data_IF_179387642752
#
_entry.id   IF_179387642752
#
_cell.length_a   1.000
_cell.length_b   1.000
_cell.length_c   1.000
_cell.angle_alpha   90.00
_cell.angle_beta   90.00
_cell.angle_gamma   90.00
#
_symmetry.space_group_name_H-M   'P 1'
#
loop_
_entity.id
_entity.type
_entity.pdbx_description
1 polymer ?
#
# COMPACT_ATOMS: atom_id res chain seq x y z
N UNK A 1 -6.73 -4.64 -5.58
CA UNK A 1 -7.11 -3.93 -4.32
C UNK A 1 -8.24 -3.58 -4.29
N UNK A 2 -9.34 -3.61 -3.08
CA UNK A 2 -10.01 -3.03 -3.06
C UNK A 2 -10.61 -1.60 -2.46
N UNK A 3 -10.23 -0.40 -2.52
CA UNK A 3 -10.20 0.65 -1.89
C UNK A 3 -11.03 1.19 -0.82
N UNK A 4 -12.25 0.13 -1.44
CA UNK A 4 -13.74 0.55 -1.24
C UNK A 4 -14.20 0.04 0.70
N UNK A 5 -12.87 -0.80 1.01
CA UNK A 5 -13.17 -1.60 1.87
C UNK A 5 -12.03 -1.52 3.15
N UNK A 6 -11.51 -0.29 2.46
CA UNK A 6 -10.30 0.39 3.80
C UNK A 6 -10.69 1.54 3.77
N UNK A 7 -9.88 1.78 4.97
CA UNK A 7 -10.20 3.36 5.52
C UNK A 7 -9.28 4.02 4.64
N UNK A 8 -9.73 5.54 3.96
CA UNK A 8 -8.98 6.05 3.06
C UNK A 8 -7.06 5.94 2.94
N UNK A 9 -6.55 6.34 4.52
CA UNK A 9 -5.21 6.54 5.19
C UNK A 9 -4.84 4.96 4.85
N UNK A 10 -5.20 4.08 5.67
CA UNK A 10 -4.92 2.54 5.52
C UNK A 10 -5.05 1.97 4.08
N UNK A 11 -5.72 2.34 2.84
CA UNK A 11 -5.24 2.92 1.52
C UNK A 11 -4.15 2.88 1.08
N UNK A 12 -4.27 4.46 1.22
CA UNK A 12 -3.02 4.86 0.65
C UNK A 12 -1.14 4.02 1.30
N UNK A 13 -1.66 4.03 2.60
CA UNK A 13 -0.39 3.34 3.01
C UNK A 13 -0.32 1.47 2.45
N UNK A 14 -1.18 0.93 2.46
CA UNK A 14 -1.32 -0.46 2.05
C UNK A 14 -0.25 -0.75 0.62
N UNK A 15 -1.23 0.57 -0.49
CA UNK A 15 -0.87 0.80 -1.53
C UNK A 15 0.67 0.85 -1.85
N UNK A 16 1.15 2.14 -1.16
CA UNK A 16 2.82 2.11 -0.78
C UNK A 16 3.68 1.15 -0.91
N UNK A 17 3.56 0.49 0.88
CA UNK A 17 3.96 -0.71 1.33
C UNK A 17 4.02 -1.78 0.06
N UNK A 18 3.15 -1.74 -0.63
CA UNK A 18 2.93 -3.09 -1.92
C UNK A 18 3.99 -2.58 -3.30
N UNK A 19 3.59 -1.46 -3.29
CA UNK A 19 4.43 -1.04 -4.57
C UNK A 19 5.75 -0.86 -4.56
N UNK A 20 6.21 -0.64 -3.10
CA UNK A 20 7.79 -0.30 -3.10
C UNK A 20 8.09 -1.73 -2.40
N UNK A 21 7.79 -2.37 -2.19
CA UNK A 21 7.99 -4.09 -1.35
C UNK A 21 8.25 -4.05 -0.31
N UNK A 22 8.17 -2.45 0.37
CA UNK A 22 8.70 -2.81 2.05
C UNK A 22 7.67 -2.43 2.97
N UNK A 23 7.47 -2.20 4.37
CA UNK A 23 7.15 -1.68 4.94
C UNK A 23 7.46 0.20 4.81
N UNK A 24 6.05 1.15 4.43
CA UNK A 24 6.49 2.24 4.12
C UNK A 24 6.22 3.55 5.69
N UNK A 25 6.69 4.48 5.80
CA UNK A 25 6.93 5.16 7.00
C UNK A 25 6.28 6.55 6.46
N UNK A 26 5.10 6.68 7.28
CA UNK A 26 4.52 7.88 7.42
C UNK A 26 5.99 9.03 7.78
N UNK A 27 6.09 10.21 6.97
CA UNK A 27 7.37 10.97 7.25
C UNK A 27 8.60 10.82 6.33
N UNK A 28 8.58 9.64 6.15
CA UNK A 28 9.77 9.75 5.33
C UNK A 28 9.25 9.06 3.76
N UNK A 29 8.76 8.65 3.91
CA UNK A 29 8.18 7.73 2.13
C UNK A 29 6.86 8.00 2.07
N UNK A 30 5.89 9.24 2.54
CA UNK A 30 5.04 9.95 2.16
C UNK A 30 4.76 10.66 3.72
N UNK A 31 3.94 11.80 3.23
CA UNK A 31 3.01 12.80 4.21
C UNK A 31 2.64 13.62 4.42
N UNK A 32 1.48 13.98 5.01
CA UNK A 32 0.66 14.83 4.59
C UNK A 32 1.03 15.75 5.10
N UNK A 33 0.22 17.04 4.65
CA UNK A 33 0.76 18.44 4.97
C UNK A 33 -0.99 19.24 5.15
N UNK A 34 -1.14 19.73 6.67
CA UNK A 34 -2.98 20.13 6.56
C UNK A 34 -1.82 21.82 7.06
N UNK A 35 -3.23 22.68 6.45
CA UNK A 35 -2.41 24.16 6.61
C UNK A 35 -4.52 25.06 7.05
N UNK A 36 -4.32 25.48 7.98
CA UNK A 36 -5.63 26.33 8.04
C UNK A 36 -6.17 27.30 6.91
N UNK A 37 -7.02 27.71 7.05
CA UNK A 37 -8.01 28.41 5.85
C UNK A 37 -8.97 28.85 6.25
N UNK A 38 -9.63 29.95 6.10
CA UNK A 38 -10.81 30.64 6.47
C UNK A 38 -11.79 30.25 6.51
N UNK A 39 -12.27 28.80 5.90
CA UNK A 39 -13.11 28.06 5.63
C UNK A 39 -12.83 27.12 6.73
N UNK A 40 -11.72 26.66 7.17
CA UNK A 40 -11.71 25.09 7.73
C UNK A 40 -9.78 25.00 7.61
N UNK A 41 -10.03 23.37 7.34
CA UNK A 41 -8.69 23.10 7.15
C UNK A 41 -8.65 21.80 5.50
N UNK A 42 -7.26 22.39 4.95
CA UNK A 42 -6.40 22.06 3.69
C UNK A 42 -5.92 21.14 3.97
N UNK A 43 -5.40 19.78 3.37
CA UNK A 43 -4.70 18.89 3.39
C UNK A 43 -4.29 18.48 1.95
N UNK A 44 -3.35 18.40 1.74
CA UNK A 44 -2.81 17.42 0.64
C UNK A 44 -1.48 16.74 0.86
N UNK A 45 -1.47 15.07 0.51
CA UNK A 45 -0.82 13.90 0.61
C UNK A 45 0.55 13.96 -0.59
N UNK A 46 1.53 13.99 -0.68
CA UNK A 46 2.99 13.81 -0.93
C UNK A 46 3.02 11.99 -1.15
N UNK A 47 3.79 11.30 -1.67
CA UNK A 47 3.89 10.33 -1.85
C UNK A 47 5.24 10.09 -2.77
N UNK A 48 7.11 10.63 -2.54
CA UNK A 48 7.17 10.88 -3.41
C UNK A 48 7.69 9.69 -3.85
N UNK A 49 7.76 8.35 -3.14
CA UNK A 49 8.04 7.04 -3.67
C UNK A 49 6.78 6.20 -4.87
N UNK A 50 5.86 7.13 -5.20
CA UNK A 50 4.86 6.72 -6.25
C UNK A 50 5.12 7.59 -7.50
N UNK A 51 5.11 9.35 -6.94
CA UNK A 51 5.15 9.97 -7.99
C UNK A 51 6.15 11.21 -7.56
N UNK A 52 7.14 11.72 -8.01
CA UNK A 52 8.17 13.10 -7.53
C UNK A 52 6.89 14.26 -7.57
N UNK A 53 6.49 14.13 -8.26
CA UNK A 53 5.22 15.69 -8.96
C UNK A 53 3.95 15.50 -8.94
N UNK A 54 2.96 14.65 -8.08
CA UNK A 54 1.81 14.49 -7.94
C UNK A 54 1.85 14.70 -6.58
N UNK A 55 1.11 15.99 -6.21
CA UNK A 55 0.26 16.10 -4.78
C UNK A 55 -1.12 16.05 -4.66
N UNK A 56 -1.44 15.56 -3.78
CA UNK A 56 -2.65 15.22 -4.00
C UNK A 56 -4.23 15.83 -3.33
N UNK A 57 -4.50 17.36 -3.43
CA UNK A 57 -4.98 18.04 -2.70
C UNK A 57 -6.91 17.47 -1.93
N UNK A 58 -6.62 17.70 -1.00
CA UNK A 58 -8.14 17.20 -0.66
C UNK A 58 -9.18 18.39 -0.35
N UNK A 59 -10.33 18.20 0.66
CA UNK A 59 -11.37 19.09 -0.22
C UNK A 59 -10.75 19.91 1.27
N UNK A 60 -11.81 21.13 1.60
CA UNK A 60 -11.49 21.85 2.68
C UNK A 60 -12.71 20.78 3.72
N UNK A 61 -12.12 20.85 5.20
CA UNK A 61 -12.63 20.60 6.26
C UNK A 61 -12.80 20.68 7.43
N UNK A 62 -13.44 20.75 8.15
CA UNK A 62 -13.55 21.54 9.76
C UNK A 62 -12.61 21.40 10.47
N UNK A 63 -11.79 19.60 10.08
CA UNK A 63 -11.18 19.49 11.34
C UNK A 63 -9.89 19.00 10.11
N UNK A 64 -8.30 19.20 10.15
CA UNK A 64 -7.07 18.76 10.24
C UNK A 64 -7.04 17.02 9.88
N UNK A 65 -7.51 16.48 10.67
CA UNK A 65 -7.86 15.01 10.47
C UNK A 65 -8.62 14.31 9.63
N UNK A 66 -9.89 15.28 8.77
CA UNK A 66 -10.82 15.27 7.98
C UNK A 66 -10.23 15.81 6.55
N UNK A 67 -9.64 17.02 6.59
CA UNK A 67 -8.61 17.31 5.55
C UNK A 67 -7.58 15.98 4.78
N UNK A 68 -7.34 15.94 5.83
CA UNK A 68 -6.15 14.54 5.52
C UNK A 68 -6.59 13.45 4.95
N UNK A 69 -7.60 12.73 5.43
CA UNK A 69 -8.81 11.66 5.32
C UNK A 69 -9.28 12.41 3.72
N UNK A 70 -9.51 13.75 3.17
CA UNK A 70 -9.64 13.84 2.20
C UNK A 70 -9.08 13.52 0.86
N UNK A 71 -7.39 14.14 1.70
CA UNK A 71 -6.22 13.98 0.49
C UNK A 71 -6.14 12.61 0.11
N UNK A 72 -6.32 11.81 1.31
CA UNK A 72 -6.16 10.52 1.14
C UNK A 72 -7.09 9.87 -0.08
N UNK A 73 -8.44 10.18 0.16
CA UNK A 73 -9.30 9.72 -0.75
C UNK A 73 -9.15 10.08 -2.84
N UNK A 74 -8.64 11.55 -2.53
CA UNK A 74 -8.29 11.83 -3.69
C UNK A 74 -7.13 10.64 -4.27
N UNK A 75 -5.92 10.92 -3.51
CA UNK A 75 -4.78 9.28 -3.82
C UNK A 75 -6.10 8.32 -4.06
N UNK A 76 -6.88 7.73 -3.64
CA UNK A 76 -7.32 6.12 -3.61
C UNK A 76 -8.28 5.99 -4.34
N UNK A 77 -8.77 7.63 -5.39
CA UNK A 77 -10.10 7.63 -6.78
C UNK A 77 -9.02 8.22 -7.96
N UNK A 78 -7.77 8.43 -7.77
CA UNK A 78 -6.60 8.58 -8.86
C UNK A 78 -6.67 7.52 -9.67
N UNK A 79 -6.95 7.72 -10.86
CA UNK A 79 -6.90 6.38 -11.94
C UNK A 79 -5.90 6.04 -12.05
N UNK A 80 -4.26 6.63 -12.15
CA UNK A 80 -3.14 5.79 -12.11
C UNK A 80 -3.20 4.90 -11.21
N UNK A 81 -3.38 5.49 -9.93
CA UNK A 81 -3.22 4.68 -8.58
C UNK A 81 -4.12 3.43 -8.76
N UNK A 82 -5.01 3.54 -8.90
CA UNK A 82 -6.74 3.01 -9.15
C UNK A 82 -5.67 1.58 -10.54
N UNK A 83 -5.49 1.89 -11.79
CA UNK A 83 -4.65 1.09 -12.27
C UNK A 83 -3.62 0.35 -11.84
N UNK A 84 -2.66 1.10 -11.19
CA UNK A 84 -1.54 0.14 -10.75
C UNK A 84 -1.85 -0.31 -9.83
N UNK A 85 -2.98 -0.08 -8.79
CA UNK A 85 -3.32 -1.20 -7.62
C UNK A 85 -4.03 -2.60 -8.41
N UNK A 86 -4.11 -2.50 -9.37
CA UNK A 86 -5.23 -3.86 -9.99
C UNK A 86 -3.39 -4.72 -10.40
N UNK A 87 -2.43 -4.24 -10.85
CA UNK A 87 -1.08 -4.56 -10.92
C UNK A 87 0.11 -4.96 -10.06
N UNK A 88 -0.36 -4.91 -8.55
CA UNK A 88 0.49 -4.72 -7.79
C UNK A 88 0.41 -6.03 -6.69
N UNK A 89 1.38 -6.77 -6.35
CA UNK A 89 1.45 -8.34 -6.11
C UNK A 89 0.59 -8.26 -4.99
N UNK A 90 0.15 -9.49 -4.40
CA UNK A 90 -0.57 -9.70 -2.93
C UNK A 90 0.12 -8.88 -2.18
N UNK A 91 -0.16 -8.59 -0.89
CA UNK A 91 0.58 -8.16 0.31
C UNK A 91 0.92 -9.86 1.12
N UNK A 92 2.48 -9.28 1.16
CA UNK A 92 3.05 -10.72 2.15
C UNK A 92 2.55 -11.47 3.26
N UNK A 93 1.76 -10.26 3.67
CA UNK A 93 0.34 -10.70 4.98
C UNK A 93 -0.33 -11.95 4.24
N UNK A 94 -0.96 -11.62 2.87
CA UNK A 94 -1.81 -12.54 2.40
C UNK A 94 -1.47 -13.64 2.03
N UNK A 95 -0.21 -13.47 1.15
CA UNK A 95 1.10 -14.92 0.65
C UNK A 95 1.42 -15.33 2.06
N UNK A 96 1.73 -15.10 3.34
CA UNK A 96 2.10 -15.77 4.53
C UNK A 96 0.88 -16.52 4.40
N UNK A 97 -0.64 -16.03 4.34
CA UNK A 97 -2.01 -16.69 4.90
C UNK A 97 -2.00 -17.74 4.06
N UNK A 98 -2.09 -17.88 2.47
CA UNK A 98 -2.13 -18.40 1.37
C UNK A 98 -1.17 -20.13 1.78
N UNK A 99 0.80 -19.43 1.80
CA UNK A 99 1.30 -20.52 1.89
C UNK A 99 1.25 -21.55 2.93
N UNK A 100 0.30 -20.66 5.18
CA UNK A 100 -0.41 -21.49 5.79
C UNK A 100 -1.39 -22.50 5.16
N UNK A 101 -1.92 -21.78 4.68
CA UNK A 101 -3.77 -22.94 4.00
C UNK A 101 -3.23 -23.71 3.54
N UNK A 102 -1.96 -23.81 2.59
CA UNK A 102 -1.20 -24.53 1.43
C UNK A 102 -0.99 -25.77 2.24
N UNK A 103 0.07 -25.23 3.67
CA UNK A 103 0.97 -26.35 4.53
C UNK A 103 0.05 -26.94 5.31
N UNK A 104 -0.64 -26.34 5.64
CA UNK A 104 -2.24 -27.13 6.40
C UNK A 104 -3.11 -27.94 5.63
N UNK A 105 -3.27 -27.87 4.37
CA UNK A 105 -4.17 -28.78 3.80
C UNK A 105 -3.61 -29.75 3.18
N UNK A 106 -2.12 -30.11 3.29
CA UNK A 106 -0.78 -31.23 2.73
C UNK A 106 -0.46 -32.11 4.01
N UNK A 107 -1.33 -31.83 5.43
CA UNK A 107 -0.69 -32.55 6.71
C UNK A 107 -1.58 -33.23 7.68
N UNK A 108 -2.63 -34.30 7.17
CA UNK A 108 -2.71 -34.23 8.45
C UNK A 108 -2.29 -35.32 9.79
N UNK A 109 -1.67 -34.55 9.91
CA UNK A 109 -0.53 -34.53 11.11
C UNK A 109 -0.22 -32.98 11.66
N UNK A 110 -0.17 -32.76 13.04
CA UNK A 110 0.25 -31.99 13.90
C UNK A 110 1.88 -31.60 13.86
N UNK A 111 2.39 -30.84 13.09
CA UNK A 111 4.02 -30.88 12.69
C UNK A 111 3.62 -29.43 13.38
N UNK A 112 4.32 -28.63 13.93
CA UNK A 112 4.81 -26.94 14.46
C UNK A 112 5.74 -26.79 12.90
N UNK A 113 5.32 -26.29 11.62
CA UNK A 113 6.09 -25.81 10.62
C UNK A 113 6.87 -24.45 11.10
N UNK A 114 8.04 -23.95 11.10
CA UNK A 114 8.74 -23.42 12.13
C UNK A 114 7.94 -22.10 11.09
N UNK A 115 8.57 -20.95 11.53
CA UNK A 115 8.38 -19.65 10.93
C UNK A 115 8.75 -19.12 10.03
N UNK A 116 9.74 -19.48 9.92
CA UNK A 116 11.19 -18.83 8.48
C UNK A 116 10.92 -19.68 7.48
N UNK A 117 10.77 -21.00 7.02
CA UNK A 117 10.40 -21.71 6.01
C UNK A 117 9.31 -20.78 5.38
N UNK A 118 8.34 -21.03 5.76
CA UNK A 118 7.20 -20.30 5.43
C UNK A 118 7.55 -18.57 4.81
N UNK A 119 8.49 -17.85 5.37
CA UNK A 119 8.30 -16.61 5.14
C UNK A 119 9.20 -16.53 4.17
N UNK A 120 10.11 -17.43 3.66
CA UNK A 120 11.29 -17.70 2.28
C UNK A 120 10.26 -18.22 1.38
N UNK A 121 9.31 -19.30 1.49
CA UNK A 121 8.31 -19.52 0.29
C UNK A 121 7.74 -18.51 -0.04
N UNK A 122 7.13 -17.66 0.74
CA UNK A 122 6.14 -16.09 0.35
C UNK A 122 7.15 -15.39 0.09
N UNK A 123 8.40 -14.79 -0.15
CA UNK A 123 9.26 -14.56 -0.45
C UNK A 123 9.59 -14.94 -2.30
N UNK A 124 10.18 -15.81 -2.09
CA UNK A 124 10.10 -16.73 -3.53
C UNK A 124 8.60 -16.36 -4.08
N UNK A 125 7.58 -16.56 -3.36
CA UNK A 125 6.50 -16.33 -4.38
C UNK A 125 6.45 -15.15 -5.04
N UNK A 126 6.46 -14.22 -3.86
CA UNK A 126 6.74 -12.91 -3.85
C UNK A 126 7.55 -12.07 -5.01
N UNK A 127 8.35 -12.43 -4.98
CA UNK A 127 9.56 -12.29 -6.60
C UNK A 127 8.99 -12.83 -7.44
N UNK A 128 8.62 -14.12 -7.79
CA UNK A 128 7.75 -14.88 -8.59
C UNK A 128 6.90 -14.00 -9.81
N UNK A 129 6.21 -12.85 -9.22
CA UNK A 129 5.28 -11.96 -9.33
C UNK A 129 6.04 -10.92 -9.95
N UNK A 130 7.30 -10.11 -9.65
CA UNK A 130 8.34 -9.26 -9.64
C UNK A 130 8.82 -9.63 -11.45
N UNK A 131 8.89 -10.82 -11.70
CA UNK A 131 9.34 -11.22 -13.08
C UNK A 131 8.08 -11.64 -14.30
N UNK A 132 7.03 -11.89 -13.70
CA UNK A 132 5.81 -11.80 -14.69
C UNK A 132 5.04 -10.21 -14.55
N UNK A 133 5.77 -9.40 -14.76
CA UNK A 133 5.34 -7.77 -14.94
C UNK A 133 4.34 -6.91 -14.16
N UNK A 134 4.41 -7.25 -12.70
CA UNK A 134 3.44 -6.49 -11.93
C UNK A 134 4.72 -5.35 -11.68
N UNK A 135 3.87 -4.00 -12.03
CA UNK A 135 4.42 -2.95 -11.79
C UNK A 135 5.14 -2.67 -10.43
N UNK A 136 6.39 -2.11 -10.21
CA UNK A 136 7.15 -1.82 -9.12
C UNK A 136 8.31 -0.97 -8.93
N UNK A 137 8.19 -0.28 -8.00
CA UNK A 137 8.69 1.29 -7.75
C UNK A 137 10.04 1.01 -8.70
N UNK A 138 10.88 -0.62 -8.45
CA UNK A 138 12.16 -0.63 -9.72
C UNK A 138 11.88 -0.22 -10.71
N UNK A 139 10.92 -0.15 -11.49
CA UNK A 139 10.22 -0.27 -13.04
C UNK A 139 10.03 0.74 -13.25
N UNK A 140 9.89 2.04 -12.29
CA UNK A 140 9.52 3.36 -12.55
C UNK A 140 10.80 4.71 -11.70
N UNK A 141 11.99 3.53 -11.64
CA UNK A 141 13.02 3.98 -11.69
C UNK A 141 13.82 5.07 -10.22
N UNK A 142 12.43 4.35 -9.15
CA UNK A 142 12.34 5.16 -7.96
C UNK A 142 13.25 4.27 -6.78
N UNK A 143 14.80 4.45 -7.20
CA UNK A 143 15.92 4.54 -5.98
C UNK A 143 15.87 4.82 -4.86
#
# INVERSE_FOLDING_TARGET
MKFQKLDPKAGVHTFLARYTGRDVKNGDDYWYVAGKRDSGFLAYLEAPCWSTKARYFGSVCPSEKEAEVSAAKKFTSDEQVVLAAKKLPPTMTSLMGLVKKHAQSGKKGRTTTSFAPLKEEAAQRYNSYQDRGFRNSLWDGAA
#
